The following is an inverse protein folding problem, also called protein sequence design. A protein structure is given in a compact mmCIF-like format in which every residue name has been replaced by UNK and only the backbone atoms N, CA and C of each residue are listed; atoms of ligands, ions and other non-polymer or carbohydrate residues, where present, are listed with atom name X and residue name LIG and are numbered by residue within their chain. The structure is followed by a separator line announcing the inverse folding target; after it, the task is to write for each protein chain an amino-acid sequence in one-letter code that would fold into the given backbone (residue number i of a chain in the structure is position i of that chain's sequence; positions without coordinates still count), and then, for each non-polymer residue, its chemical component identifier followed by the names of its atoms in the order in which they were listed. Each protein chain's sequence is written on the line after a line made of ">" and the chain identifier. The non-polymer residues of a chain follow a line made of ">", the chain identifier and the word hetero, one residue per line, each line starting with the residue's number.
data_IF_082282607331
#
_entry.id   IF_082282607331
#
_cell.length_a   1.000
_cell.length_b   1.000
_cell.length_c   1.000
_cell.angle_alpha   90.00
_cell.angle_beta   90.00
_cell.angle_gamma   90.00
#
_symmetry.space_group_name_H-M   'P 1'
#
loop_
_entity.id
_entity.type
_entity.pdbx_description
1 polymer ?
#
# COMPACT_ATOMS: atom_id res chain seq x y z
N UNK A 1 15.86 -9.23 -2.73
CA UNK A 1 15.82 -7.93 -1.88
C UNK A 1 14.80 -7.87 -0.70
N UNK A 2 13.73 -8.50 -0.88
CA UNK A 2 12.76 -8.69 0.50
C UNK A 2 13.87 -9.19 1.08
N UNK A 3 14.15 -10.60 1.06
CA UNK A 3 14.61 -11.48 1.91
C UNK A 3 15.82 -11.02 2.53
N UNK A 4 16.62 -9.94 2.01
CA UNK A 4 17.88 -9.41 2.54
C UNK A 4 17.19 -8.68 4.53
N UNK A 5 16.31 -8.11 4.21
CA UNK A 5 15.88 -7.57 5.04
C UNK A 5 14.98 -8.62 6.05
N UNK A 6 14.34 -9.50 5.67
CA UNK A 6 14.35 -10.59 6.66
C UNK A 6 14.97 -11.73 7.17
N UNK A 7 16.33 -11.37 6.58
CA UNK A 7 17.73 -11.99 7.15
C UNK A 7 17.84 -11.58 8.42
N UNK A 8 18.02 -10.25 8.29
CA UNK A 8 18.32 -9.21 9.42
C UNK A 8 17.88 -9.80 10.95
N UNK A 9 16.39 -9.75 10.55
CA UNK A 9 15.58 -10.38 11.63
C UNK A 9 16.08 -11.21 12.34
N UNK A 10 16.47 -12.46 11.52
CA UNK A 10 16.98 -13.22 11.84
C UNK A 10 18.02 -13.77 12.92
N UNK A 11 18.86 -12.65 12.76
CA UNK A 11 20.30 -12.63 13.12
C UNK A 11 20.46 -11.57 14.44
N UNK A 12 19.47 -10.66 15.14
CA UNK A 12 19.18 -10.48 15.99
C UNK A 12 20.13 -10.73 17.35
N UNK A 13 20.57 -10.45 18.39
CA UNK A 13 20.91 -10.83 19.51
C UNK A 13 19.74 -11.50 19.82
N UNK A 14 19.88 -12.80 20.93
CA UNK A 14 19.48 -13.37 21.61
C UNK A 14 18.66 -14.38 20.61
N UNK A 15 18.42 -14.06 19.85
CA UNK A 15 17.38 -15.52 18.62
C UNK A 15 18.37 -16.65 19.13
N UNK A 16 17.51 -18.11 18.94
CA UNK A 16 17.96 -19.37 19.37
C UNK A 16 18.60 -19.21 17.97
N UNK A 17 19.88 -20.22 17.94
CA UNK A 17 20.47 -20.75 16.54
C UNK A 17 19.71 -21.37 15.54
N UNK A 18 18.72 -22.67 16.34
CA UNK A 18 17.91 -23.18 15.76
C UNK A 18 16.69 -22.55 14.77
N UNK A 19 16.19 -21.38 15.49
CA UNK A 19 15.51 -20.40 14.62
C UNK A 19 16.61 -20.10 13.18
N UNK A 20 17.56 -20.16 13.03
CA UNK A 20 18.05 -19.48 11.85
C UNK A 20 18.22 -20.77 10.73
N UNK A 21 18.53 -22.13 11.04
CA UNK A 21 18.20 -23.14 10.29
C UNK A 21 17.26 -23.72 9.91
N UNK A 22 16.08 -23.66 10.61
CA UNK A 22 14.52 -23.85 10.78
C UNK A 22 13.98 -22.99 9.82
N UNK A 23 14.86 -21.27 9.23
CA UNK A 23 14.34 -20.70 8.37
C UNK A 23 15.18 -20.14 7.31
N UNK A 24 15.49 -21.43 6.54
CA UNK A 24 17.07 -21.03 5.79
C UNK A 24 16.34 -19.55 5.27
N UNK A 25 17.84 -19.19 5.16
CA UNK A 25 17.97 -18.00 3.60
C UNK A 25 17.40 -18.41 2.82
N UNK A 26 17.32 -19.06 2.12
CA UNK A 26 16.86 -19.34 0.74
C UNK A 26 15.73 -19.67 0.58
N UNK A 27 14.79 -18.83 1.64
CA UNK A 27 13.40 -19.21 1.57
C UNK A 27 12.79 -18.31 0.26
N UNK A 28 13.05 -17.42 -0.47
CA UNK A 28 13.18 -16.94 -1.32
C UNK A 28 13.06 -17.68 -2.65
N UNK A 29 13.48 -18.43 -2.55
CA UNK A 29 13.61 -19.99 -3.77
C UNK A 29 12.88 -20.53 -3.61
N UNK A 30 12.05 -20.76 -2.98
CA UNK A 30 10.51 -21.18 -2.08
C UNK A 30 8.82 -20.25 -2.30
N UNK A 31 8.77 -20.52 -3.30
CA UNK A 31 7.92 -19.76 -3.99
C UNK A 31 6.80 -19.60 -2.81
N UNK A 32 6.42 -18.73 -2.29
CA UNK A 32 5.19 -18.64 -1.72
C UNK A 32 4.12 -18.13 -2.57
N UNK A 33 2.72 -18.48 -2.31
CA UNK A 33 1.66 -17.99 -2.93
C UNK A 33 1.47 -16.50 -2.75
N UNK A 34 1.17 -15.75 -3.90
CA UNK A 34 0.97 -14.34 -3.40
C UNK A 34 -0.30 -13.77 -2.58
N UNK A 35 0.04 -12.99 -1.49
CA UNK A 35 -1.05 -12.55 -0.73
C UNK A 35 -2.11 -11.95 -1.51
N UNK A 36 -2.93 -12.41 -1.86
CA UNK A 36 -3.93 -12.13 -2.63
C UNK A 36 -5.11 -11.43 -1.37
N UNK A 37 -5.34 -9.52 -1.53
CA UNK A 37 -6.20 -8.90 -0.74
C UNK A 37 -7.79 -9.33 -0.78
N UNK A 38 -8.63 -9.52 -0.15
CA UNK A 38 -9.46 -9.26 -0.08
C UNK A 38 -10.62 -8.07 -0.97
N UNK A 39 -11.24 -8.57 -1.60
CA UNK A 39 -12.49 -7.63 -2.28
C UNK A 39 -12.99 -6.71 -1.76
N UNK A 40 -12.72 -5.54 -0.97
CA UNK A 40 -13.54 -4.64 -0.34
C UNK A 40 -15.06 -3.91 -1.43
N UNK A 41 -15.85 -4.11 -0.74
CA UNK A 41 -16.97 -3.88 -1.23
C UNK A 41 -17.14 -2.55 -0.60
N UNK A 42 -17.15 -1.81 -0.09
CA UNK A 42 -17.12 -0.32 0.57
C UNK A 42 -16.68 0.89 -0.46
N UNK A 43 -17.84 1.48 -0.48
CA UNK A 43 -17.21 2.74 -1.57
C UNK A 43 -16.06 3.55 -0.68
N UNK A 44 -15.71 4.20 -1.22
CA UNK A 44 -14.66 5.04 -0.75
C UNK A 44 -15.64 6.72 -0.50
N UNK A 45 -15.69 7.29 0.18
CA UNK A 45 -16.53 8.62 0.80
C UNK A 45 -15.52 9.78 0.23
N UNK A 46 -16.14 10.28 -0.12
CA UNK A 46 -15.46 11.69 -0.75
C UNK A 46 -15.86 12.51 0.25
N UNK A 47 -14.84 13.23 0.83
CA UNK A 47 -15.16 14.59 2.00
C UNK A 47 -15.11 15.36 1.53
N UNK A 48 -14.22 15.52 0.61
CA UNK A 48 -13.87 16.88 -0.12
C UNK A 48 -13.16 17.00 -1.45
N UNK A 49 -13.65 17.92 -2.40
CA UNK A 49 -12.82 18.09 -4.01
C UNK A 49 -12.59 19.52 -4.27
N UNK A 50 -11.41 19.84 -5.33
CA UNK A 50 -11.21 20.79 -5.88
C UNK A 50 -10.73 20.46 -7.39
N UNK A 51 -10.29 21.50 -7.80
CA UNK A 51 -9.28 21.44 -9.16
C UNK A 51 -8.14 20.56 -8.54
N UNK A 52 -7.84 20.63 -7.67
CA UNK A 52 -6.15 20.52 -6.94
C UNK A 52 -6.08 19.65 -6.41
N UNK A 53 -7.14 18.61 -5.68
CA UNK A 53 -6.89 17.86 -4.64
C UNK A 53 -8.15 17.10 -4.14
N UNK A 54 -8.30 16.09 -3.88
CA UNK A 54 -9.47 15.18 -2.89
C UNK A 54 -8.59 14.64 -1.92
N UNK A 55 -10.08 14.91 -0.65
CA UNK A 55 -10.02 14.64 0.66
C UNK A 55 -11.29 13.16 0.50
N UNK A 56 -10.57 12.07 1.24
CA UNK A 56 -11.25 10.97 0.79
C UNK A 56 -11.29 9.97 2.12
N UNK A 57 -12.13 9.12 2.51
CA UNK A 57 -12.00 8.66 3.69
C UNK A 57 -11.46 7.08 3.12
N UNK A 58 -10.59 6.54 3.11
CA UNK A 58 -10.29 5.77 2.70
C UNK A 58 -11.50 4.36 3.63
N UNK A 59 -11.99 3.15 3.36
CA UNK A 59 -12.45 2.10 3.79
C UNK A 59 -11.13 1.35 4.30
N UNK A 60 -11.51 0.62 5.28
CA UNK A 60 -10.50 -0.44 5.99
C UNK A 60 -10.48 -1.81 4.67
N UNK A 61 -9.40 -2.28 4.96
CA UNK A 61 -9.49 -3.51 3.75
C UNK A 61 -9.08 -2.96 2.33
N UNK A 62 -9.42 -2.08 1.92
CA UNK A 62 -9.03 -1.33 -0.15
C UNK A 62 -7.32 -0.85 0.55
N UNK A 63 -6.64 -1.51 -0.38
CA UNK A 63 -5.31 -0.50 -0.46
C UNK A 63 -5.16 0.69 -0.93
N UNK A 64 -4.49 1.66 -0.55
CA UNK A 64 -4.16 2.75 -0.95
C UNK A 64 -3.63 3.03 -2.28
N UNK A 65 -2.73 2.17 -2.91
CA UNK A 65 -2.16 2.28 -4.27
C UNK A 65 -2.24 0.87 -4.74
N UNK A 66 -2.17 0.44 -5.67
CA UNK A 66 -1.96 -1.10 -6.71
C UNK A 66 -0.64 -1.50 -5.85
N UNK A 67 -1.08 -3.37 -5.55
CA UNK A 67 -0.17 -3.90 -5.34
C UNK A 67 0.75 -4.63 -6.32
N UNK A 68 1.69 -5.59 -5.98
CA UNK A 68 2.65 -6.09 -6.74
C UNK A 68 1.70 -6.87 -7.68
N UNK A 69 0.92 -7.64 -7.32
CA UNK A 69 0.54 -8.51 -7.95
C UNK A 69 -0.77 -8.24 -8.76
N UNK A 70 -1.05 -8.60 -10.31
CA UNK A 70 -2.21 -8.08 -10.91
C UNK A 70 -3.35 -8.19 -10.21
N UNK A 71 -3.59 -9.13 -9.50
CA UNK A 71 -4.69 -9.22 -8.87
C UNK A 71 -5.37 -8.58 -7.83
N UNK A 72 -4.06 -7.99 -7.51
CA UNK A 72 -4.17 -6.60 -6.31
C UNK A 72 -3.87 -5.43 -6.64
N UNK A 73 -4.70 -4.80 -8.08
CA UNK A 73 -4.54 -3.89 -8.65
C UNK A 73 -5.89 -2.93 -7.81
N UNK A 74 -6.85 -3.42 -7.27
CA UNK A 74 -7.70 -2.60 -6.75
C UNK A 74 -7.56 -1.77 -5.79
N UNK A 75 -7.74 -0.85 -5.79
CA UNK A 75 -7.47 0.12 -4.78
C UNK A 75 -7.58 1.69 -4.86
N UNK A 76 -7.60 2.43 -4.06
CA UNK A 76 -8.75 3.49 -3.81
C UNK A 76 -7.99 4.22 -4.86
N UNK A 77 -6.87 4.46 -5.11
CA UNK A 77 -6.39 5.35 -6.54
C UNK A 77 -6.59 4.97 -8.00
N UNK A 78 -6.59 3.78 -7.79
CA UNK A 78 -7.17 2.92 -9.15
C UNK A 78 -8.55 3.43 -9.42
N UNK A 79 -9.45 3.27 -8.65
CA UNK A 79 -10.96 3.72 -7.54
C UNK A 79 -11.68 4.98 -8.04
N UNK A 80 -10.43 5.80 -7.77
CA UNK A 80 -10.51 7.49 -7.71
C UNK A 80 -10.36 7.85 -9.35
N UNK A 81 -9.64 7.05 -10.31
CA UNK A 81 -9.26 7.56 -11.18
C UNK A 81 -9.68 7.36 -12.38
N UNK A 82 -11.09 6.40 -12.20
CA UNK A 82 -11.90 6.36 -13.27
C UNK A 82 -13.04 7.40 -12.76
N UNK A 83 -12.88 8.08 -12.14
CA UNK A 83 -13.83 9.28 -12.20
C UNK A 83 -13.48 10.42 -12.11
N UNK A 84 -11.89 10.75 -11.17
CA UNK A 84 -10.87 11.82 -11.59
C UNK A 84 -10.13 10.94 -12.01
N UNK A 85 -9.65 11.45 -13.90
CA UNK A 85 -8.43 10.98 -13.92
C UNK A 85 -7.30 11.64 -13.83
N UNK A 86 -5.92 10.96 -13.31
CA UNK A 86 -4.86 12.07 -13.31
C UNK A 86 -4.60 11.94 -12.01
N UNK A 87 -5.33 11.34 -11.01
CA UNK A 87 -5.04 11.46 -9.56
C UNK A 87 -3.28 10.71 -9.64
N UNK A 88 -2.91 11.33 -8.02
CA UNK A 88 -1.55 10.69 -7.66
C UNK A 88 -1.45 10.42 -5.99
N UNK A 89 -0.55 9.52 -5.73
CA UNK A 89 -0.68 9.13 -4.45
C UNK A 89 0.87 9.68 -4.15
N UNK A 90 0.56 11.08 -2.90
CA UNK A 90 1.14 11.40 -1.88
C UNK A 90 1.82 11.02 -0.64
N UNK A 91 0.57 10.00 -0.29
CA UNK A 91 0.88 9.49 1.14
C UNK A 91 -0.28 8.09 0.57
N UNK A 92 0.17 7.04 1.93
CA UNK A 92 -0.47 5.87 1.77
C UNK A 92 -1.02 5.33 3.33
N UNK A 93 -2.28 4.65 3.52
CA UNK A 93 -2.51 4.31 4.51
C UNK A 93 -2.36 2.85 4.20
N UNK A 94 -2.25 1.73 5.30
CA UNK A 94 -2.19 0.57 4.93
C UNK A 94 -3.12 -0.27 4.53
N UNK A 95 -3.13 -1.22 4.03
CA UNK A 95 -4.63 -2.41 4.02
C UNK A 95 -5.90 -2.06 5.15
N UNK A 96 -5.16 -2.44 6.21
CA UNK A 96 -6.40 -2.37 7.44
C UNK A 96 -6.89 -1.41 7.93
N UNK A 97 -5.93 -0.15 7.48
CA UNK A 97 -6.28 0.93 8.05
C UNK A 97 -7.11 1.94 7.41
N UNK A 98 -8.40 2.46 7.76
CA UNK A 98 -9.40 3.19 7.58
C UNK A 98 -9.41 4.62 7.92
N UNK A 99 -9.17 5.74 6.96
CA UNK A 99 -9.13 7.05 7.64
C UNK A 99 -8.97 8.04 6.28
N UNK A 100 -8.48 9.09 6.88
CA UNK A 100 -8.33 10.77 5.56
C UNK A 100 -7.58 10.58 5.10
N UNK A 101 -7.63 10.60 3.45
CA UNK A 101 -6.14 10.67 2.78
C UNK A 101 -6.59 11.81 1.52
N UNK A 102 -5.36 12.91 1.65
CA UNK A 102 -5.43 13.66 0.82
C UNK A 102 -4.85 13.06 -0.71
N UNK A 103 -5.26 12.95 -1.62
CA UNK A 103 -5.11 12.37 -3.14
C UNK A 103 -5.03 14.34 -4.02
N UNK A 104 -4.13 14.64 -4.37
CA UNK A 104 -3.98 15.33 -5.55
C UNK A 104 -4.03 15.06 -6.96
N UNK A 105 -4.58 15.93 -7.18
CA UNK A 105 -4.94 15.90 -8.94
C UNK A 105 -4.68 16.30 -9.84
N UNK A 106 -3.47 17.52 -9.81
CA UNK A 106 -2.66 17.83 -10.50
C UNK A 106 -0.99 17.39 -10.25
N UNK A 107 -0.04 17.71 -11.11
CA UNK A 107 1.10 17.72 -11.15
C UNK A 107 1.50 18.36 -9.95
N UNK A 108 1.30 19.60 -10.01
CA UNK A 108 1.68 21.11 -9.34
C UNK A 108 1.30 20.99 -7.51
N UNK A 109 -0.06 20.20 -7.81
CA UNK A 109 -0.62 19.71 -6.25
C UNK A 109 0.23 18.62 -5.83
N UNK A 110 0.17 17.41 -6.20
CA UNK A 110 1.91 16.86 -5.50
C UNK A 110 2.82 17.18 -5.61
N UNK A 111 3.28 18.30 -6.26
CA UNK A 111 4.65 18.50 -5.48
C UNK A 111 4.56 19.14 -4.81
N UNK A 112 3.65 20.34 -4.40
CA UNK A 112 3.29 21.20 -3.25
C UNK A 112 3.39 20.56 -1.92
N UNK A 113 1.98 18.77 -2.02
CA UNK A 113 2.11 18.54 -1.00
C UNK A 113 3.49 17.36 -0.35
N UNK A 114 4.02 16.84 -1.72
CA UNK A 114 5.20 15.87 -1.18
C UNK A 114 6.58 17.38 -0.43
N UNK A 115 6.04 18.40 -0.29
CA UNK A 115 7.32 19.28 0.10
C UNK A 115 7.22 19.70 1.58
N UNK A 116 5.94 19.06 1.87
CA UNK A 116 5.29 19.34 3.56
C UNK A 116 5.41 18.17 4.53
#
# INVERSE_FOLDING_TARGET
>A
MRSVVTCRLWTLPGAPEGLATRYPLNFTADPQPPYLVPHSKESIRLLYRDEHLLIVDKPTLLLSVPGRHPLNHDCLLNRLDRQYPGVSAVHRLDLDTSGVMVVPRTRAALSGLARQ
#
